data_IF_734861067510
#
_entry.id   IF_734861067510
#
_cell.length_a   1.000
_cell.length_b   1.000
_cell.length_c   1.000
_cell.angle_alpha   90.00
_cell.angle_beta   90.00
_cell.angle_gamma   90.00
#
_symmetry.space_group_name_H-M   'P 1'
#
loop_
_entity.id
_entity.type
_entity.pdbx_description
1 polymer ?
#
# COMPACT_ATOMS: atom_id res chain seq x y z
N UNK A 1 0.18 2.40 -10.97
CA UNK A 1 -0.99 2.54 -10.58
C UNK A 1 -1.76 2.48 -11.96
N UNK A 2 -2.18 3.44 -12.58
CA UNK A 2 -3.28 3.99 -13.83
C UNK A 2 -2.08 4.18 -14.95
N UNK A 3 -2.51 3.84 -16.09
CA UNK A 3 -1.74 4.55 -17.23
C UNK A 3 -3.44 5.67 -17.76
N UNK A 4 -4.23 5.81 -16.82
CA UNK A 4 -5.25 6.81 -17.60
C UNK A 4 -5.41 7.95 -16.61
N UNK A 5 -5.05 8.91 -17.80
CA UNK A 5 -5.02 10.55 -16.70
C UNK A 5 -6.14 11.10 -15.98
N UNK A 6 -7.31 10.70 -16.19
CA UNK A 6 -8.41 11.18 -15.39
C UNK A 6 -9.09 9.85 -14.90
N UNK A 7 -8.73 9.47 -14.09
CA UNK A 7 -9.00 8.40 -12.86
C UNK A 7 -9.64 9.44 -11.95
N UNK A 8 -10.67 8.97 -12.07
CA UNK A 8 -12.61 9.52 -11.53
C UNK A 8 -12.97 8.83 -10.68
N UNK A 9 -13.00 7.45 -10.55
CA UNK A 9 -13.71 6.81 -9.98
C UNK A 9 -13.59 6.38 -8.64
N UNK A 10 -12.69 6.71 -7.97
CA UNK A 10 -12.35 7.02 -6.84
C UNK A 10 -12.74 8.36 -6.21
N UNK A 11 -13.75 9.19 -5.84
CA UNK A 11 -13.58 10.38 -5.54
C UNK A 11 -13.70 10.15 -4.12
N UNK A 12 -13.25 11.16 -3.41
CA UNK A 12 -13.14 11.13 -2.30
C UNK A 12 -12.59 11.53 -0.98
N UNK A 13 -11.14 10.63 -0.91
CA UNK A 13 -10.37 10.15 -0.21
C UNK A 13 -9.29 11.06 0.22
N UNK A 14 -9.28 12.23 0.39
CA UNK A 14 -8.82 13.49 -0.13
C UNK A 14 -8.39 13.99 1.01
N UNK A 15 -8.14 13.44 2.49
CA UNK A 15 -7.51 14.12 3.59
C UNK A 15 -5.92 13.46 4.01
N UNK A 16 -4.92 13.71 4.31
CA UNK A 16 -4.24 13.35 4.82
C UNK A 16 -4.27 12.77 6.28
N UNK A 17 -5.08 13.80 6.91
CA UNK A 17 -5.32 13.41 8.38
C UNK A 17 -6.22 12.28 8.79
N UNK A 18 -6.77 11.40 7.78
CA UNK A 18 -7.32 10.51 7.69
C UNK A 18 -6.71 9.10 7.15
N UNK A 19 -5.97 9.38 6.63
CA UNK A 19 -5.41 8.07 5.65
C UNK A 19 -5.20 6.74 6.32
N UNK A 20 -5.11 7.20 7.64
CA UNK A 20 -4.62 5.70 8.36
C UNK A 20 -5.84 5.47 8.82
N UNK A 21 -7.21 5.91 8.62
CA UNK A 21 -8.74 5.12 9.06
C UNK A 21 -9.32 4.56 8.06
N UNK A 22 -8.57 5.15 6.58
CA UNK A 22 -9.15 4.17 5.19
C UNK A 22 -8.58 2.65 5.16
N UNK A 23 -9.58 2.15 5.55
CA UNK A 23 -9.55 0.43 5.55
C UNK A 23 -10.75 0.01 4.20
N UNK A 24 -10.71 0.97 3.13
CA UNK A 24 -11.86 0.89 2.60
C UNK A 24 -11.27 -0.08 1.05
N UNK A 25 -9.59 -0.98 0.92
CA UNK A 25 -9.07 -1.43 0.00
C UNK A 25 -9.98 -2.02 -0.75
N UNK A 26 -10.68 -3.31 0.04
CA UNK A 26 -11.30 -4.21 -0.75
C UNK A 26 -12.61 -3.32 -2.06
N UNK A 27 -13.03 -2.15 -1.31
CA UNK A 27 -14.27 -1.51 -2.09
C UNK A 27 -13.74 -0.92 -3.45
N UNK A 28 -12.48 0.12 -2.62
CA UNK A 28 -11.65 0.83 -3.69
C UNK A 28 -11.48 0.02 -4.75
N UNK A 29 -11.04 -1.37 -4.53
CA UNK A 29 -10.59 -2.37 -5.60
C UNK A 29 -11.55 -2.68 -6.62
N UNK A 30 -12.87 -2.72 -5.80
CA UNK A 30 -14.04 -3.66 -6.70
C UNK A 30 -14.57 -2.56 -7.58
N UNK A 31 -14.59 -1.75 -7.06
CA UNK A 31 -14.88 -0.27 -7.77
C UNK A 31 -14.39 0.70 -8.82
N UNK A 32 -12.69 -0.30 -9.18
CA UNK A 32 -12.09 -0.13 -9.87
C UNK A 32 -12.60 -0.81 -10.79
N UNK A 33 -12.27 -1.88 -10.50
CA UNK A 33 -12.43 -3.34 -11.42
C UNK A 33 -14.55 -3.11 -11.95
N UNK A 34 -15.39 -2.45 -11.68
CA UNK A 34 -16.24 -2.70 -11.91
C UNK A 34 -16.62 -1.38 -13.20
N UNK A 35 -15.95 -0.28 -12.42
CA UNK A 35 -15.52 1.07 -13.43
C UNK A 35 -14.85 0.05 -15.13
N UNK A 36 -13.94 -0.42 -14.87
CA UNK A 36 -13.09 -0.34 -16.10
C UNK A 36 -13.57 -1.46 -16.76
N UNK A 37 -14.03 -2.57 -15.79
CA UNK A 37 -13.84 -3.82 -16.44
C UNK A 37 -13.46 -4.79 -17.50
N UNK A 38 -13.09 -4.72 -18.82
CA UNK A 38 -12.21 -5.54 -19.62
C UNK A 38 -11.50 -4.57 -19.93
N UNK A 39 -11.50 -2.96 -19.79
CA UNK A 39 -10.08 -2.26 -19.74
C UNK A 39 -9.61 -1.88 -18.72
N UNK A 40 -9.27 -2.76 -17.72
CA UNK A 40 -9.00 -3.20 -16.47
C UNK A 40 -7.12 -3.12 -16.78
N UNK A 41 -6.90 -3.31 -17.51
CA UNK A 41 -5.46 -3.27 -17.65
C UNK A 41 -5.18 -1.69 -18.20
N UNK A 42 -5.75 -0.94 -18.01
CA UNK A 42 -5.48 0.93 -17.98
C UNK A 42 -5.00 0.82 -16.34
N UNK A 43 -5.34 0.27 -15.28
CA UNK A 43 -4.89 0.37 -13.88
C UNK A 43 -4.05 -0.94 -13.73
N UNK A 44 -2.71 -0.73 -13.91
CA UNK A 44 -1.91 -2.18 -14.25
C UNK A 44 -1.50 -2.81 -12.36
N UNK A 45 -1.71 -1.84 -11.21
CA UNK A 45 -1.91 -2.26 -9.66
C UNK A 45 -3.18 -3.30 -9.41
N UNK A 46 -4.24 -2.57 -10.31
CA UNK A 46 -5.67 -3.55 -9.75
C UNK A 46 -5.86 -4.48 -10.69
N UNK A 47 -4.84 -4.45 -11.83
CA UNK A 47 -5.30 -5.41 -13.04
C UNK A 47 -4.33 -6.94 -12.27
N UNK A 48 -3.27 -6.69 -11.98
CA UNK A 48 -2.23 -7.18 -11.71
C UNK A 48 -2.77 -8.02 -9.96
N UNK A 49 -3.46 -7.36 -9.52
CA UNK A 49 -3.71 -7.67 -8.02
C UNK A 49 -4.86 -9.01 -8.26
N UNK A 50 -6.25 -8.47 -9.37
CA UNK A 50 -7.18 -9.11 -9.65
C UNK A 50 -6.94 -10.81 -10.46
N UNK A 51 -6.20 -10.40 -11.55
CA UNK A 51 -5.76 -10.94 -12.37
C UNK A 51 -4.63 -11.66 -12.53
N UNK A 52 -3.53 -10.57 -12.43
CA UNK A 52 -2.02 -11.21 -12.31
C UNK A 52 -1.25 -11.60 -11.50
N UNK A 53 -1.76 -11.78 -10.20
CA UNK A 53 -1.23 -12.16 -8.74
C UNK A 53 -0.80 -13.98 -8.98
N UNK A 54 -1.36 -14.03 -9.75
CA UNK A 54 -1.30 -16.07 -9.89
C UNK A 54 -1.97 -17.05 -8.79
N UNK A 55 -2.11 -16.62 -7.68
CA UNK A 55 -2.34 -17.11 -6.61
C UNK A 55 -3.97 -17.06 -6.49
N UNK A 56 -4.44 -18.33 -6.38
CA UNK A 56 -5.93 -18.45 -6.15
C UNK A 56 -6.51 -18.35 -4.59
N UNK A 57 -7.13 -17.22 -4.80
CA UNK A 57 -7.83 -16.96 -3.16
C UNK A 57 -8.55 -17.58 -2.79
N UNK A 58 -8.96 -18.54 -1.23
CA UNK A 58 -9.45 -19.10 -0.61
C UNK A 58 -10.91 -18.83 -0.59
N UNK A 59 -11.72 -19.76 -1.16
CA UNK A 59 -12.96 -19.21 -1.29
C UNK A 59 -13.91 -18.62 -0.04
N UNK A 60 -13.13 -19.17 1.01
CA UNK A 60 -14.46 -18.29 2.06
C UNK A 60 -13.54 -16.42 2.55
N UNK A 61 -13.13 -16.32 1.51
CA UNK A 61 -11.73 -14.79 1.59
C UNK A 61 -12.54 -13.92 0.74
N UNK A 62 -12.01 -12.67 0.93
CA UNK A 62 -13.00 -11.29 -0.23
C UNK A 62 -12.48 -11.77 -1.60
N UNK A 63 -11.39 -12.56 -1.65
CA UNK A 63 -10.65 -12.40 -3.02
C UNK A 63 -9.53 -11.73 -2.71
N UNK A 64 -8.31 -11.79 -3.51
CA UNK A 64 -7.16 -10.56 -3.42
C UNK A 64 -7.65 -9.34 -4.29
N UNK A 65 -7.23 -8.01 -3.13
CA UNK A 65 -7.79 -6.78 -3.43
C UNK A 65 -6.43 -5.83 -3.21
N UNK A 66 -6.16 -4.53 -3.43
CA UNK A 66 -5.50 -3.93 -3.28
C UNK A 66 -5.73 -3.34 -1.86
N UNK A 67 -4.51 -3.38 -0.88
CA UNK A 67 -4.56 -2.53 0.40
C UNK A 67 -4.83 -0.67 0.21
N UNK A 68 -6.09 -0.41 0.94
CA UNK A 68 -6.13 0.78 1.03
C UNK A 68 -4.41 1.60 1.88
N UNK A 69 -4.32 2.64 2.51
CA UNK A 69 -3.45 3.16 3.16
C UNK A 69 -3.55 3.23 4.62
N UNK A 70 -4.73 2.80 4.91
CA UNK A 70 -4.80 2.84 6.33
C UNK A 70 -4.57 1.27 6.63
N UNK A 71 -4.82 0.20 5.75
CA UNK A 71 -4.57 -1.19 5.53
C UNK A 71 -2.67 -1.78 5.94
N UNK A 72 -2.26 -1.05 4.84
CA UNK A 72 -0.66 -0.76 4.37
C UNK A 72 -0.26 -0.50 6.16
N UNK A 73 -0.41 0.73 6.92
CA UNK A 73 -0.25 1.24 7.71
C UNK A 73 -0.27 0.03 9.25
N UNK A 74 -1.65 -0.40 9.02
CA UNK A 74 -1.76 -1.50 9.98
C UNK A 74 -0.86 -3.06 9.93
N UNK A 75 -1.16 -3.24 8.51
CA UNK A 75 0.21 -4.68 7.70
C UNK A 75 1.02 -4.52 8.98
N UNK A 76 2.09 -3.11 8.42
CA UNK A 76 3.69 -2.58 8.99
C UNK A 76 3.15 -2.68 10.45
N UNK A 77 2.46 -2.00 11.24
CA UNK A 77 2.48 -2.08 12.38
C UNK A 77 2.02 -3.61 13.38
N UNK A 78 1.66 -3.97 12.83
CA UNK A 78 1.33 -5.66 13.22
C UNK A 78 2.23 -6.63 12.95
N UNK A 79 3.15 -6.66 11.72
CA UNK A 79 3.87 -7.66 11.55
C UNK A 79 5.57 -6.96 11.85
N UNK A 80 6.02 -5.93 11.72
CA UNK A 80 7.14 -5.23 12.26
C UNK A 80 7.56 -5.24 13.60
N UNK A 81 6.41 -5.80 14.90
CA UNK A 81 7.06 -5.76 16.04
C UNK A 81 6.04 -4.85 16.45
N UNK A 82 6.16 -4.24 18.06
CA UNK A 82 4.85 -3.81 18.88
C UNK A 82 5.44 -2.58 19.01
N UNK A 83 7.38 -2.20 19.09
CA UNK A 83 7.95 -1.03 19.04
C UNK A 83 7.61 -0.17 17.87
N UNK A 84 7.91 -0.91 16.71
CA UNK A 84 7.06 -0.50 15.24
C UNK A 84 5.83 0.24 15.62
N UNK A 85 4.57 -0.58 15.85
CA UNK A 85 3.37 -0.33 16.33
C UNK A 85 3.70 0.87 16.93
N UNK A 86 3.84 0.94 18.07
CA UNK A 86 3.84 2.19 19.34
C UNK A 86 4.52 3.65 18.65
N UNK A 87 5.74 3.38 17.71
CA UNK A 87 5.88 4.64 17.08
C UNK A 87 4.84 5.30 16.02
N UNK A 88 4.55 3.69 15.06
CA UNK A 88 3.56 4.17 14.38
C UNK A 88 2.15 5.23 15.04
N UNK A 89 1.59 4.52 16.16
CA UNK A 89 0.70 5.66 17.33
C UNK A 89 0.85 6.79 17.38
N UNK A 90 2.17 6.80 17.96
CA UNK A 90 2.36 8.31 18.58
C UNK A 90 2.77 9.26 17.01
N UNK A 91 2.66 8.63 15.63
CA UNK A 91 2.83 9.62 14.70
C UNK A 91 1.31 10.03 14.29
N UNK A 92 0.89 8.80 14.51
CA UNK A 92 -1.00 8.70 14.18
C UNK A 92 -1.53 10.63 15.08
N UNK A 93 -0.83 10.17 16.30
CA UNK A 93 -1.34 11.27 17.08
C UNK A 93 -0.56 12.47 17.11
N UNK A 94 0.34 12.87 16.09
CA UNK A 94 1.30 13.95 16.29
C UNK A 94 0.92 14.72 15.32
N UNK A 95 0.77 16.24 15.60
CA UNK A 95 0.63 17.26 15.25
C UNK A 95 1.17 18.14 13.43
N UNK A 96 2.35 16.87 13.71
CA UNK A 96 2.93 16.65 12.64
C UNK A 96 2.78 16.75 11.06
N UNK A 97 1.68 17.42 10.88
CA UNK A 97 1.01 17.08 9.30
C UNK A 97 2.20 17.89 8.63
N UNK A 98 2.63 17.25 7.58
CA UNK A 98 2.69 18.05 6.30
C UNK A 98 1.93 18.14 5.68
N UNK A 99 2.20 19.62 5.03
CA UNK A 99 0.81 20.56 4.14
C UNK A 99 0.49 19.57 2.73
N UNK A 100 1.09 18.54 2.41
CA UNK A 100 1.14 17.51 1.29
C UNK A 100 0.66 16.30 1.56
N UNK A 101 0.21 15.53 2.46
CA UNK A 101 -0.44 14.48 2.58
C UNK A 101 0.97 13.56 2.75
N UNK A 102 2.02 13.91 3.84
CA UNK A 102 3.47 12.95 3.83
C UNK A 102 3.42 12.94 5.48
N UNK A 103 3.38 11.63 5.97
CA UNK A 103 3.39 11.39 6.84
C UNK A 103 4.69 10.32 7.22
N UNK A 104 5.69 10.61 8.58
CA UNK A 104 7.08 10.11 7.96
C UNK A 104 6.88 9.77 9.50
N UNK A 105 7.53 8.53 10.25
CA UNK A 105 7.81 7.54 11.43
C UNK A 105 9.61 6.73 10.81
N UNK A 106 10.10 7.57 11.95
CA UNK A 106 11.19 6.87 11.78
C UNK A 106 11.48 5.96 13.59
N UNK A 107 12.04 4.83 13.01
CA UNK A 107 12.58 3.46 14.49
C UNK A 107 13.78 3.56 13.96
N UNK A 108 14.66 3.15 15.00
CA UNK A 108 15.47 2.76 15.40
C UNK A 108 16.33 1.57 14.32
N UNK A 109 15.63 0.92 13.53
CA UNK A 109 16.13 -0.27 13.38
C UNK A 109 15.45 -0.66 11.42
N UNK A 110 15.90 -1.38 10.93
CA UNK A 110 15.78 -1.82 9.37
C UNK A 110 13.60 -2.51 9.29
N UNK A 111 13.13 -1.82 8.90
CA UNK A 111 11.49 -1.59 8.72
C UNK A 111 11.86 -3.00 8.09
N UNK A 112 11.90 -2.53 6.62
CA UNK A 112 11.87 -3.32 5.48
C UNK A 112 12.46 -4.85 5.73
N UNK A 113 13.57 -5.07 6.59
CA UNK A 113 14.26 -6.42 6.92
C UNK A 113 13.17 -7.07 7.78
N UNK A 114 12.36 -6.36 8.72
CA UNK A 114 11.60 -7.13 9.78
C UNK A 114 10.61 -7.57 9.15
N UNK A 115 9.90 -7.08 8.04
CA UNK A 115 8.54 -6.74 7.07
C UNK A 115 8.78 -8.20 6.51
N UNK A 116 10.20 -8.18 5.43
CA UNK A 116 10.25 -9.47 4.88
C UNK A 116 10.32 -10.86 5.94
N UNK A 117 10.98 -10.46 6.65
CA UNK A 117 11.12 -11.89 7.93
C UNK A 117 10.12 -12.35 7.85
N UNK A 118 8.94 -11.88 8.16
CA UNK A 118 7.64 -12.32 8.02
C UNK A 118 7.28 -13.59 7.21
N UNK A 119 7.61 -12.97 5.88
CA UNK A 119 7.44 -14.15 4.71
C UNK A 119 8.46 -15.33 5.02
N UNK A 120 9.15 -15.26 5.75
CA UNK A 120 9.55 -16.95 5.90
C UNK A 120 8.95 -18.13 6.75
N UNK A 121 7.59 -17.23 7.00
CA UNK A 121 6.74 -18.78 6.81
C UNK A 121 5.96 -18.93 5.94
N UNK A 122 6.12 -18.07 4.85
CA UNK A 122 5.11 -18.60 3.47
C UNK A 122 6.30 -19.79 2.39
N UNK A 123 5.94 -20.80 2.03
CA UNK A 123 6.57 -21.36 0.95
C UNK A 123 7.30 -20.77 -0.10
N UNK A 124 8.29 -21.33 -0.32
CA UNK A 124 9.54 -20.43 -1.09
C UNK A 124 8.92 -20.31 -2.19
N UNK A 125 7.75 -21.04 -3.16
CA UNK A 125 7.34 -21.00 -4.43
C UNK A 125 6.23 -19.49 -4.04
N UNK A 126 5.61 -19.01 -3.31
CA UNK A 126 4.67 -18.29 -2.84
C UNK A 126 5.20 -17.00 -2.31
N UNK A 127 6.43 -16.84 -2.12
CA UNK A 127 7.41 -16.26 -1.20
C UNK A 127 7.93 -15.06 -2.13
N UNK A 128 7.64 -13.70 -1.67
CA UNK A 128 7.90 -12.62 -2.31
C UNK A 128 8.86 -11.27 -1.72
N UNK A 129 9.69 -11.32 -1.69
CA UNK A 129 10.44 -10.12 -0.55
C UNK A 129 9.88 -9.15 -1.21
N UNK A 130 9.89 -7.51 -0.66
CA UNK A 130 10.29 -6.39 -0.64
C UNK A 130 11.42 -6.10 -0.94
N UNK A 131 11.61 -5.53 -1.90
CA UNK A 131 13.15 -4.80 -2.22
C UNK A 131 13.23 -3.90 -2.59
N UNK A 132 14.35 -2.87 -1.96
CA UNK A 132 14.25 -1.52 -2.25
C UNK A 132 14.59 -1.51 -3.95
N UNK A 133 13.99 -0.49 -4.44
CA UNK A 133 14.09 0.12 -5.43
C UNK A 133 15.62 0.03 -6.65
N UNK A 134 15.37 -0.23 -7.45
CA UNK A 134 16.75 -0.50 -8.68
C UNK A 134 17.52 1.19 -8.79
N UNK A 135 16.66 2.11 -8.48
CA UNK A 135 17.07 3.82 -8.40
C UNK A 135 18.39 3.68 -7.16
N UNK A 136 18.46 2.44 -5.82
CA UNK A 136 18.86 2.52 -4.70
C UNK A 136 18.71 3.74 -3.82
N UNK A 137 17.45 4.09 -3.89
CA UNK A 137 16.70 4.46 -2.75
C UNK A 137 17.12 3.53 -1.50
N UNK A 138 16.72 3.84 -0.32
CA UNK A 138 17.30 2.74 0.78
C UNK A 138 15.47 1.92 1.22
N UNK A 139 14.22 2.08 0.62
CA UNK A 139 13.24 1.67 0.69
C UNK A 139 12.10 1.24 -0.27
N UNK A 140 11.29 0.40 -0.30
CA UNK A 140 10.51 -0.20 -0.68
C UNK A 140 9.32 0.70 -1.11
N UNK A 141 8.37 1.22 -2.13
CA UNK A 141 7.27 2.00 -2.61
C UNK A 141 6.30 1.04 -2.67
N UNK A 142 4.74 1.22 -2.14
CA UNK A 142 3.91 -0.04 -1.72
C UNK A 142 2.87 0.83 -2.43
N UNK A 143 2.09 0.32 -3.46
CA UNK A 143 0.98 1.12 -3.67
C UNK A 143 0.03 0.77 -2.59
N UNK A 144 -0.80 2.01 -2.39
CA UNK A 144 -2.26 1.75 -2.05
C UNK A 144 -3.46 1.94 -3.19
N UNK A 145 -4.58 1.43 -2.52
CA UNK A 145 -5.75 1.88 -3.27
C UNK A 145 -6.18 3.11 -3.38
N UNK A 146 -5.89 3.58 -2.20
CA UNK A 146 -6.10 4.88 -1.68
C UNK A 146 -6.07 6.55 -2.95
N UNK A 147 -6.56 7.10 -3.58
CA UNK A 147 -6.43 8.26 -4.52
C UNK A 147 -5.88 9.17 -3.72
N UNK A 148 -5.07 9.76 -3.86
CA UNK A 148 -5.49 11.42 -3.21
C UNK A 148 -5.85 12.55 -4.04
N UNK A 149 -5.72 12.31 -5.57
CA UNK A 149 -6.40 13.65 -6.83
C UNK A 149 -6.56 12.34 -7.66
N UNK A 150 -6.91 13.49 -8.71
CA UNK A 150 -6.98 12.81 -9.98
C UNK A 150 -5.55 12.45 -10.31
N UNK A 151 -4.60 13.26 -10.21
CA UNK A 151 -3.29 12.71 -10.91
C UNK A 151 -2.69 12.45 -10.09
N UNK A 152 -2.48 11.71 -8.68
CA UNK A 152 -1.65 11.59 -7.85
C UNK A 152 -2.15 10.25 -6.66
N UNK A 153 -2.07 9.50 -6.25
CA UNK A 153 -2.13 8.30 -5.27
C UNK A 153 -1.14 7.91 -4.07
N UNK A 154 -1.55 7.45 -3.34
CA UNK A 154 -1.05 7.42 -2.00
C UNK A 154 -0.12 6.18 -2.03
N UNK A 155 1.25 6.28 -1.55
CA UNK A 155 1.78 4.68 -1.68
C UNK A 155 2.20 4.60 0.06
N UNK A 156 2.53 3.40 0.40
CA UNK A 156 3.75 3.80 1.64
C UNK A 156 4.67 3.52 1.81
N UNK A 157 6.25 3.93 1.72
CA UNK A 157 7.47 3.79 1.80
C UNK A 157 7.86 2.60 2.91
N UNK A 158 8.74 1.62 2.61
CA UNK A 158 9.06 1.01 3.91
C UNK A 158 10.67 1.06 4.14
N UNK A 159 12.17 1.70 4.45
CA UNK A 159 13.24 1.91 4.31
C UNK A 159 13.62 0.89 5.16
N UNK A 160 15.27 0.45 5.27
CA UNK A 160 15.99 -0.03 5.34
C UNK A 160 17.00 1.17 6.66
N UNK A 161 16.71 2.11 6.63
CA UNK A 161 17.32 2.77 7.92
C UNK A 161 16.11 3.01 8.79
N UNK A 162 15.00 2.32 9.08
CA UNK A 162 13.86 2.71 9.92
C UNK A 162 12.87 3.44 9.56
N UNK A 163 12.64 4.15 8.34
CA UNK A 163 11.51 4.91 7.25
C UNK A 163 10.37 4.44 7.60
N UNK A 164 9.26 4.69 7.44
CA UNK A 164 8.19 4.60 7.34
C UNK A 164 7.24 5.71 6.95
N UNK A 165 6.82 5.90 6.11
CA UNK A 165 6.58 6.65 5.42
C UNK A 165 5.03 6.65 4.30
N UNK A 166 4.26 7.18 4.58
CA UNK A 166 2.95 7.78 3.69
C UNK A 166 3.72 9.02 2.99
N UNK A 167 3.50 8.83 1.31
CA UNK A 167 3.81 9.57 0.44
C UNK A 167 2.76 9.43 -0.57
N UNK A 168 2.87 10.99 -1.28
CA UNK A 168 2.18 10.88 -2.43
C UNK A 168 2.82 10.57 -3.87
N UNK A 169 2.36 9.94 -4.50
CA UNK A 169 3.16 9.71 -6.03
C UNK A 169 2.31 10.04 -6.82
N UNK A 170 2.87 10.45 -8.31
CA UNK A 170 2.12 10.02 -9.34
C UNK A 170 1.66 8.93 -9.66
N UNK A 171 0.26 8.76 -10.68
CA UNK A 171 0.14 6.87 -10.76
C UNK A 171 0.47 6.48 -11.96
N UNK A 172 1.57 7.01 -12.15
CA UNK A 172 2.31 6.17 -13.43
C UNK A 172 4.18 5.99 -12.85
N UNK A 173 4.21 5.94 -11.56
CA UNK A 173 5.32 6.00 -10.73
C UNK A 173 5.35 4.43 -10.43
N UNK A 174 6.74 3.88 -10.64
CA UNK A 174 7.13 2.48 -10.59
C UNK A 174 7.11 2.10 -8.72
N UNK A 175 6.11 1.53 -8.58
CA UNK A 175 5.88 0.89 -7.08
C UNK A 175 5.56 -0.16 -6.93
N UNK A 176 5.77 -1.21 -6.09
CA UNK A 176 4.94 -2.26 -5.57
C UNK A 176 3.48 -2.57 -5.61
N UNK A 177 3.08 -3.71 -5.81
CA UNK A 177 1.75 -3.64 -5.73
C UNK A 177 1.72 -5.17 -4.52
N UNK A 178 1.15 -5.10 -3.41
CA UNK A 178 1.40 -5.91 -2.26
C UNK A 178 -0.36 -6.84 -1.89
N UNK A 179 -1.44 -7.11 -2.92
CA UNK A 179 -2.36 -8.01 -2.67
C UNK A 179 -2.96 -8.52 -1.32
N UNK A 180 -3.94 -8.10 -0.83
CA UNK A 180 -4.51 -8.94 0.47
C UNK A 180 -5.20 -9.56 0.48
N UNK A 181 -6.14 -10.56 1.61
CA UNK A 181 -7.00 -11.18 1.41
C UNK A 181 -7.94 -10.18 2.83
N UNK A 182 -9.16 -10.53 3.10
CA UNK A 182 -10.05 -10.31 4.00
C UNK A 182 -10.71 -12.00 4.51
N UNK A 183 -10.79 -12.08 5.36
CA UNK A 183 -11.71 -12.96 5.97
C UNK A 183 -12.71 -12.68 7.10
#
# INVERSE_FOLDING_TARGET
WSSDVNFDCLKGAKLPSTWYENVNGYVETMTVRDTYGSNITMMPAFDWTINGFGLTAPATTSGWFLPSTGQLWDMIANLCGGDVASTMKEWQTSTYRVDYGYCSATVGYDVLARFNSTMEKIPAAAKEELVVDDAGHPFCSIWASTPFDSEAVCIVEIGTKGMIELYINWYDADCAARPILAF
#
